data_IF_681311162298
#
_entry.id   IF_681311162298
#
_cell.length_a   1.000
_cell.length_b   1.000
_cell.length_c   1.000
_cell.angle_alpha   90.00
_cell.angle_beta   90.00
_cell.angle_gamma   90.00
#
_symmetry.space_group_name_H-M   'P 1'
#
loop_
_entity.id
_entity.type
_entity.pdbx_description
1 polymer ?
#
# COMPACT_ATOMS: atom_id res chain seq x y z
N UNK A 1 8.97 -15.45 -13.20
CA UNK A 1 7.88 -15.65 -11.92
C UNK A 1 8.39 -14.74 -10.83
N UNK A 2 7.52 -14.02 -10.49
CA UNK A 2 7.73 -12.84 -9.27
C UNK A 2 7.14 -13.59 -8.29
N UNK A 3 7.50 -13.00 -6.74
CA UNK A 3 6.47 -13.30 -5.86
C UNK A 3 5.38 -12.90 -5.59
N UNK A 4 4.29 -13.71 -5.57
CA UNK A 4 2.88 -13.52 -5.25
C UNK A 4 2.28 -13.90 -4.33
N UNK A 5 2.07 -13.57 -3.44
CA UNK A 5 0.89 -13.66 -2.30
C UNK A 5 0.15 -12.67 -1.62
N UNK A 6 -0.62 -12.98 -0.80
CA UNK A 6 -2.05 -12.41 0.16
C UNK A 6 -0.97 -11.21 1.18
N UNK A 7 0.14 -11.28 1.69
CA UNK A 7 0.33 -10.18 2.35
C UNK A 7 1.11 -8.70 1.66
N UNK A 8 1.29 -8.08 2.19
CA UNK A 8 1.86 -6.61 1.83
C UNK A 8 2.65 -6.57 1.17
N UNK A 9 3.49 -7.10 1.65
CA UNK A 9 5.04 -7.19 0.65
C UNK A 9 5.00 -8.79 -0.07
N UNK A 10 4.30 -9.58 -0.27
CA UNK A 10 4.48 -10.60 -0.59
C UNK A 10 4.63 -10.72 -2.46
N UNK A 11 4.77 -9.68 -2.93
CA UNK A 11 4.60 -9.16 -4.27
C UNK A 11 5.76 -8.18 -4.48
N UNK A 12 6.58 -8.72 -5.53
CA UNK A 12 7.33 -8.10 -6.40
C UNK A 12 7.31 -6.60 -6.79
N UNK A 13 5.97 -5.89 -6.87
CA UNK A 13 5.55 -4.73 -7.17
C UNK A 13 5.69 -3.73 -6.03
N UNK A 14 5.25 -4.71 -4.68
CA UNK A 14 5.55 -3.65 -3.24
C UNK A 14 6.84 -3.90 -3.06
N UNK A 15 7.50 -4.98 -3.36
CA UNK A 15 9.45 -4.75 -2.99
C UNK A 15 9.79 -4.06 -3.68
N UNK A 16 9.69 -3.82 -5.33
CA UNK A 16 9.65 -2.59 -5.75
C UNK A 16 9.59 -1.26 -5.39
N UNK A 17 8.84 -1.08 -5.26
CA UNK A 17 7.90 -0.06 -4.52
C UNK A 17 8.96 0.48 -3.14
N UNK A 18 8.80 -0.35 -2.46
CA UNK A 18 9.56 -0.18 -1.06
C UNK A 18 11.21 0.07 -1.40
N UNK A 19 11.76 -0.36 -2.17
CA UNK A 19 13.05 -0.34 -2.84
C UNK A 19 13.10 1.59 -3.20
N UNK A 20 11.96 1.57 -3.79
CA UNK A 20 11.99 3.14 -4.25
C UNK A 20 11.42 4.13 -3.44
N UNK A 21 11.02 3.85 -2.20
CA UNK A 21 10.48 4.49 -1.06
C UNK A 21 11.89 4.67 -0.26
N UNK A 22 12.53 3.89 -0.43
CA UNK A 22 14.07 3.42 0.44
C UNK A 22 15.07 4.65 -0.44
N UNK A 23 15.20 5.05 -1.42
CA UNK A 23 15.88 5.77 -2.56
C UNK A 23 15.39 7.29 -2.31
N UNK A 24 13.89 7.66 -2.77
CA UNK A 24 13.17 8.41 -2.98
C UNK A 24 12.16 9.17 -1.95
N UNK A 25 11.96 8.28 -0.69
CA UNK A 25 11.48 8.93 0.30
C UNK A 25 9.76 9.62 0.31
N UNK A 26 9.76 10.72 0.72
CA UNK A 26 8.56 11.38 0.52
C UNK A 26 8.01 11.60 -0.95
N UNK A 27 8.96 11.97 -1.87
CA UNK A 27 9.10 11.85 -3.39
C UNK A 27 8.10 10.80 -3.71
N UNK A 28 8.11 9.93 -3.48
CA UNK A 28 7.81 8.02 -3.94
C UNK A 28 6.11 8.10 -3.21
N UNK A 29 6.32 8.56 -2.12
CA UNK A 29 5.05 8.60 -1.66
C UNK A 29 3.85 9.24 -2.32
N UNK A 30 4.48 10.44 -2.63
CA UNK A 30 3.54 11.34 -2.82
C UNK A 30 3.09 10.86 -4.52
N UNK A 31 4.17 10.61 -5.37
CA UNK A 31 4.02 10.18 -6.41
C UNK A 31 2.75 8.68 -6.55
N UNK A 32 3.23 8.22 -5.85
CA UNK A 32 2.09 6.79 -5.57
C UNK A 32 0.52 7.16 -5.60
N UNK A 33 0.30 8.35 -4.38
CA UNK A 33 -0.53 8.87 -3.43
C UNK A 33 -1.59 9.33 -5.15
N UNK A 34 -0.56 10.21 -5.80
CA UNK A 34 -1.33 10.73 -7.29
C UNK A 34 -1.60 9.83 -7.95
N UNK A 35 -0.34 9.09 -8.24
CA UNK A 35 -1.03 8.43 -9.35
C UNK A 35 -2.49 7.44 -9.11
N UNK A 36 -2.61 7.15 -7.41
CA UNK A 36 -3.67 6.42 -7.51
C UNK A 36 -5.10 7.56 -7.35
N UNK A 37 -4.87 8.69 -7.25
CA UNK A 37 -6.00 9.02 -6.91
C UNK A 37 -6.32 9.74 -8.47
N UNK A 38 -5.52 9.57 -9.52
CA UNK A 38 -5.65 9.63 -10.95
C UNK A 38 -6.47 8.80 -11.65
N UNK A 39 -5.95 7.60 -10.84
CA UNK A 39 -6.27 5.78 -11.54
C UNK A 39 -7.70 5.96 -10.60
N UNK A 40 -7.95 6.57 -9.66
CA UNK A 40 -9.41 6.27 -8.99
C UNK A 40 -10.41 7.50 -9.60
N UNK A 41 -9.62 8.34 -10.25
CA UNK A 41 -10.96 9.37 -11.01
C UNK A 41 -10.60 9.10 -12.45
N UNK A 42 -10.12 8.01 -13.16
CA UNK A 42 -9.86 7.18 -14.51
C UNK A 42 -11.11 6.14 -13.94
N UNK A 43 -11.37 5.80 -13.11
CA UNK A 43 -12.07 4.61 -12.73
C UNK A 43 -11.23 3.70 -13.17
N UNK A 44 -10.50 3.32 -12.91
CA UNK A 44 -9.50 1.96 -12.92
C UNK A 44 -8.30 1.69 -12.36
N UNK A 45 -7.80 1.71 -11.14
CA UNK A 45 -6.52 1.13 -10.44
C UNK A 45 -5.70 -0.14 -10.75
N UNK A 46 -5.05 0.14 -11.31
CA UNK A 46 -4.27 -0.89 -12.46
C UNK A 46 -3.16 -1.53 -11.02
N UNK A 47 -2.68 -2.90 -11.32
CA UNK A 47 -1.85 -3.40 -9.94
C UNK A 47 -0.41 -3.37 -9.66
N UNK A 48 0.04 -2.31 -10.83
CA UNK A 48 1.52 -1.67 -10.06
C UNK A 48 1.27 -0.51 -9.43
N UNK A 49 0.29 0.36 -9.54
CA UNK A 49 -0.19 1.23 -8.92
C UNK A 49 -0.85 0.31 -7.27
N UNK A 50 -1.34 -0.22 -7.74
CA UNK A 50 -2.13 -1.40 -6.38
C UNK A 50 -1.12 -1.65 -4.97
N UNK A 51 -0.17 -2.15 -5.40
CA UNK A 51 0.91 -2.55 -4.94
C UNK A 51 1.54 -2.01 -4.35
N UNK A 52 1.99 -0.75 -5.11
CA UNK A 52 2.68 0.12 -4.58
C UNK A 52 2.01 1.02 -3.33
N UNK A 53 0.69 0.89 -3.33
CA UNK A 53 -0.31 1.74 -2.41
C UNK A 53 -0.14 1.06 -0.96
N UNK A 54 -0.39 -0.25 -1.22
CA UNK A 54 -0.66 -1.36 -0.48
C UNK A 54 1.01 -1.37 0.61
N UNK A 55 2.32 -1.10 -0.07
CA UNK A 55 3.40 -0.98 0.35
C UNK A 55 3.74 0.03 0.95
N UNK A 56 3.24 1.42 0.74
CA UNK A 56 2.86 2.58 1.05
C UNK A 56 1.97 2.87 2.86
N UNK A 57 0.93 1.81 2.45
CA UNK A 57 0.26 1.93 3.68
C UNK A 57 1.21 1.22 5.09
N UNK A 58 1.85 0.42 4.76
CA UNK A 58 2.51 -0.59 5.90
C UNK A 58 3.99 0.74 5.88
N UNK A 59 4.50 1.45 5.42
CA UNK A 59 5.04 2.16 5.70
C UNK A 59 4.68 3.46 6.43
N UNK A 60 3.32 4.10 6.14
CA UNK A 60 2.61 4.98 6.77
C UNK A 60 2.43 4.09 8.12
N UNK A 61 1.76 3.55 8.35
CA UNK A 61 1.38 2.50 9.79
C UNK A 61 2.28 2.55 10.48
N UNK A 62 3.77 1.77 9.77
CA UNK A 62 5.11 2.26 10.61
C UNK A 62 5.54 3.09 11.00
N UNK A 63 5.43 4.42 10.29
CA UNK A 63 6.06 5.81 10.56
C UNK A 63 4.47 6.34 12.09
N UNK A 64 3.61 5.67 12.04
CA UNK A 64 2.54 6.48 12.80
C UNK A 64 2.69 5.60 14.03
N UNK A 65 4.03 4.66 14.33
CA UNK A 65 4.37 3.76 15.13
C UNK A 65 3.34 2.28 15.66
N UNK A 66 3.04 2.34 14.63
CA UNK A 66 1.93 0.63 14.41
C UNK A 66 2.32 0.06 13.12
N UNK A 67 4.05 -0.78 13.41
CA UNK A 67 4.10 -1.84 12.37
C UNK A 67 3.31 -3.05 12.32
N UNK A 68 3.43 -3.62 11.21
CA UNK A 68 3.52 -5.12 11.12
C UNK A 68 4.64 -6.10 12.15
N UNK A 69 4.21 -6.30 12.95
CA UNK A 69 5.38 -7.08 13.44
C UNK A 69 6.36 -8.32 12.58
N UNK A 70 5.44 -8.78 11.61
CA UNK A 70 6.00 -9.56 10.93
C UNK A 70 6.88 -8.83 9.73
N UNK A 71 6.57 -7.28 9.63
CA UNK A 71 7.40 -6.22 8.90
C UNK A 71 8.38 -6.04 8.98
N UNK A 72 8.48 -5.67 10.52
CA UNK A 72 9.11 -4.69 11.00
C UNK A 72 10.90 -4.45 10.71
N UNK A 73 11.22 -5.88 10.19
CA UNK A 73 12.73 -5.64 9.57
C UNK A 73 12.93 -5.48 8.38
N UNK A 74 11.90 -5.10 7.37
CA UNK A 74 11.64 -4.97 6.11
C UNK A 74 11.52 -3.09 6.05
N UNK A 75 10.90 -2.92 6.98
CA UNK A 75 10.48 -1.28 7.14
C UNK A 75 11.05 -0.80 7.88
N UNK A 76 12.04 -1.41 8.93
CA UNK A 76 13.10 -0.10 10.16
C UNK A 76 13.76 1.01 9.06
N UNK A 77 14.72 0.00 8.33
CA UNK A 77 16.11 1.16 7.81
C UNK A 77 14.85 2.08 6.66
N UNK A 78 14.25 1.98 6.20
CA UNK A 78 13.44 2.95 4.92
C UNK A 78 12.43 3.76 5.89
N UNK A 79 11.73 3.68 6.64
CA UNK A 79 11.04 4.13 7.62
C UNK A 79 11.66 5.35 8.28
N UNK A 80 12.56 4.29 9.04
CA UNK A 80 13.80 5.58 10.41
C UNK A 80 14.23 6.75 9.12
N UNK A 81 14.84 6.33 8.11
CA UNK A 81 15.22 7.26 7.34
C UNK A 81 14.35 8.44 6.45
N UNK A 82 12.95 8.23 6.23
CA UNK A 82 12.08 9.20 6.09
C UNK A 82 10.62 9.55 6.51
N UNK A 83 10.39 8.82 7.51
CA UNK A 83 9.38 9.25 8.81
C UNK A 83 8.78 10.25 8.70
N UNK A 84 9.93 11.25 9.02
CA UNK A 84 9.61 13.11 9.15
C UNK A 84 9.31 13.90 8.08
N UNK A 85 9.75 13.35 7.01
CA UNK A 85 9.14 13.84 5.55
C UNK A 85 7.68 13.41 4.60
N UNK A 86 7.88 12.09 5.22
CA UNK A 86 6.66 11.43 4.90
C UNK A 86 5.51 11.96 5.79
N UNK A 87 5.62 12.20 7.19
CA UNK A 87 4.88 12.55 7.70
C UNK A 87 4.00 13.86 8.14
N UNK A 88 5.20 15.10 7.05
CA UNK A 88 4.90 16.59 6.44
C UNK A 88 3.94 15.87 5.11
N UNK A 89 3.77 15.26 4.52
CA UNK A 89 2.71 14.72 3.65
C UNK A 89 1.09 15.31 4.44
N UNK A 90 0.44 16.53 3.47
CA UNK A 90 -0.63 16.58 3.89
C UNK A 90 -2.15 15.71 4.22
N UNK A 91 -2.13 15.10 5.07
CA UNK A 91 -3.37 14.00 5.26
C UNK A 91 -2.99 12.64 4.85
N UNK A 92 -1.55 12.29 4.55
CA UNK A 92 -0.40 11.44 4.01
C UNK A 92 -1.60 10.06 4.75
N UNK A 93 -1.77 9.85 6.20
CA UNK A 93 -2.55 8.81 6.87
C UNK A 93 -3.80 8.26 5.64
N UNK A 94 -4.65 9.93 5.63
CA UNK A 94 -6.68 9.62 5.36
C UNK A 94 -5.90 9.41 4.22
N UNK A 95 -5.33 9.21 3.16
CA UNK A 95 -5.56 9.49 1.50
C UNK A 95 -5.25 8.17 1.27
N UNK A 96 -3.78 8.03 2.15
CA UNK A 96 -3.26 6.05 2.18
C UNK A 96 -5.08 5.67 2.56
N UNK A 97 -5.63 5.47 3.19
CA UNK A 97 -6.40 4.58 4.06
C UNK A 97 -8.08 4.74 2.81
N UNK A 98 -7.94 5.75 2.25
CA UNK A 98 -8.84 6.36 1.26
C UNK A 98 -8.59 4.95 -0.09
N UNK A 99 -7.34 5.52 -0.60
CA UNK A 99 -6.54 4.88 -1.62
C UNK A 99 -6.89 2.94 -1.58
N UNK A 100 -6.35 3.00 -0.27
CA UNK A 100 -6.36 0.90 -0.01
C UNK A 100 -8.12 0.65 0.17
N UNK A 101 -8.93 1.48 0.23
CA UNK A 101 -10.52 1.36 0.32
C UNK A 101 -10.67 1.18 -1.11
N UNK A 102 -10.45 1.92 -2.15
CA UNK A 102 -10.80 2.03 -3.60
C UNK A 102 -9.53 0.70 -4.04
N UNK A 103 -8.73 0.18 -3.73
CA UNK A 103 -8.58 -1.26 -4.02
C UNK A 103 -9.45 -2.50 -3.99
N UNK A 104 -9.84 -2.16 -2.46
CA UNK A 104 -10.64 -3.25 -2.11
C UNK A 104 -12.29 -3.15 -2.65
N UNK A 105 -12.68 -2.28 -3.77
CA UNK A 105 -14.05 -1.79 -3.52
C UNK A 105 -14.42 -3.01 -4.87
N UNK A 106 -14.26 -3.29 -5.73
CA UNK A 106 -14.90 -4.27 -6.64
C UNK A 106 -13.52 -4.72 -7.97
N UNK A 107 -14.17 -5.72 -8.98
CA UNK A 107 -13.25 -5.62 -9.94
C UNK A 107 -13.32 -4.78 -11.04
N UNK A 108 -14.45 -4.23 -11.48
CA UNK A 108 -14.70 -3.12 -11.75
C UNK A 108 -13.66 -1.65 -12.41
N UNK A 109 -13.26 -1.45 -10.40
CA UNK A 109 -12.58 -0.59 -10.21
C UNK A 109 -10.87 -0.71 -9.75
N UNK A 110 -10.70 -2.34 -9.56
CA UNK A 110 -9.22 -2.37 -9.12
C UNK A 110 -8.76 -3.64 -10.03
N UNK A 111 -7.44 -3.62 -10.46
CA UNK A 111 -7.06 -4.79 -11.05
C UNK A 111 -7.00 -5.62 -10.34
N UNK A 112 -6.17 -5.43 -8.55
CA UNK A 112 -5.72 -6.77 -7.75
C UNK A 112 -6.96 -7.02 -7.02
N UNK A 113 -8.30 -6.36 -7.16
CA UNK A 113 -9.21 -7.34 -6.94
C UNK A 113 -10.22 -8.57 -7.77
N UNK A 114 -9.79 -7.71 -9.90
CA UNK A 114 -9.97 -8.70 -10.37
C UNK A 114 -8.85 -10.04 -10.66
N UNK A 115 -8.25 -9.49 -9.93
CA UNK A 115 -6.94 -10.63 -10.38
C UNK A 115 -6.99 -11.55 -9.00
N UNK A 116 -7.32 -10.97 -7.53
CA UNK A 116 -7.88 -11.90 -6.83
C UNK A 116 -9.09 -12.56 -6.91
N UNK A 117 -9.98 -12.13 -7.45
CA UNK A 117 -11.24 -12.71 -7.54
C UNK A 117 -11.26 -14.05 -8.81
N UNK A 118 -10.75 -13.77 -9.52
CA UNK A 118 -9.88 -14.74 -10.12
C UNK A 118 -9.88 -15.97 -9.58
N UNK A 119 -8.97 -16.22 -8.12
CA UNK A 119 -8.47 -16.98 -7.60
C UNK A 119 -9.75 -17.52 -6.22
N UNK A 120 -8.88 -18.65 -5.50
CA UNK A 120 -9.71 -18.71 -4.45
C UNK A 120 -9.34 -17.78 -3.00
N UNK A 121 -8.35 -17.28 -3.30
CA UNK A 121 -7.71 -16.46 -1.94
C UNK A 121 -8.28 -14.99 -2.04
N UNK A 122 -9.38 -14.48 -2.47
CA UNK A 122 -10.05 -13.35 -2.65
C UNK A 122 -10.44 -12.41 -0.49
N UNK A 123 -10.65 -13.92 -0.27
CA UNK A 123 -11.32 -13.50 0.55
C UNK A 123 -10.10 -13.15 2.22
N UNK A 124 -9.45 -14.11 1.85
CA UNK A 124 -7.71 -13.84 2.42
C UNK A 124 -7.12 -12.88 2.20
N UNK A 125 -7.11 -12.18 0.80
CA UNK A 125 -6.50 -10.85 1.20
C UNK A 125 -7.16 -9.94 1.12
N UNK A 126 -8.95 -9.55 0.72
CA UNK A 126 -9.60 -8.71 1.40
C UNK A 126 -9.35 -8.82 3.18
N UNK A 127 -8.99 -9.83 3.72
CA UNK A 127 -8.96 -9.92 4.96
C UNK A 127 -7.76 -9.60 5.25
N UNK A 128 -6.62 -9.48 4.43
CA UNK A 128 -4.96 -8.66 5.01
C UNK A 128 -5.26 -7.04 4.80
N UNK A 129 -5.89 -7.21 3.55
CA UNK A 129 -6.15 -5.52 3.21
C UNK A 129 -7.12 -4.44 4.25
N UNK A 130 -8.05 -5.18 4.92
CA UNK A 130 -8.64 -4.48 5.68
C UNK A 130 -8.14 -4.53 7.46
N UNK A 131 -7.51 -5.66 7.44
CA UNK A 131 -6.51 -5.46 8.92
C UNK A 131 -5.27 -4.18 8.99
N UNK A 132 -4.51 -4.28 7.60
CA UNK A 132 -3.89 -2.99 7.27
C UNK A 132 -4.67 -2.07 7.37
N UNK A 133 -5.69 -1.69 6.91
CA UNK A 133 -6.60 -0.78 6.64
C UNK A 133 -6.64 -0.18 8.50
N UNK A 134 -7.75 -1.10 9.03
CA UNK A 134 -7.56 -0.98 10.49
C UNK A 134 -6.48 -0.42 11.18
N UNK A 135 -5.16 -1.04 11.02
CA UNK A 135 -4.08 -0.53 11.61
C UNK A 135 -3.86 0.45 11.41
N UNK A 136 -3.89 1.18 10.42
CA UNK A 136 -3.58 2.40 9.85
C UNK A 136 -4.39 3.78 10.28
N UNK A 137 -5.63 3.12 10.09
CA UNK A 137 -6.77 4.19 10.50
C UNK A 137 -6.44 4.31 12.19
N UNK A 138 -5.99 3.57 13.17
CA UNK A 138 -5.84 3.22 14.67
C UNK A 138 -4.87 4.48 15.40
N UNK A 139 -4.24 4.64 14.07
CA UNK A 139 -2.52 5.25 14.27
C UNK A 139 -2.56 6.59 14.71
#
# INVERSE_FOLDING_TARGET
MGAWGVGSLDNDGSQDWLTDFGEFGASAATDILDACSDAVASGYVESDIGTGVIALAEVVAAALGKPDEDLADQLEDPVENHKDALLEIDNVQARTSEALEALMADAETSELYDLWAETDELDDWLTQMKTLRARLDAA
#
